data_IF_802123760371
#
_entry.id   IF_802123760371
#
_cell.length_a   1.000
_cell.length_b   1.000
_cell.length_c   1.000
_cell.angle_alpha   90.00
_cell.angle_beta   90.00
_cell.angle_gamma   90.00
#
_symmetry.space_group_name_H-M   'P 1'
#
loop_
_entity.id
_entity.type
_entity.pdbx_description
1 polymer ?
#
# COMPACT_ATOMS: atom_id res chain seq x y z
N UNK A 1 8.25 8.19 -13.33
CA UNK A 1 9.12 7.51 -12.64
C UNK A 1 10.54 7.49 -12.50
N UNK A 2 11.19 8.42 -13.24
CA UNK A 2 12.34 8.87 -12.83
C UNK A 2 12.55 9.84 -11.33
N UNK A 3 11.56 10.45 -11.25
CA UNK A 3 11.18 11.31 -9.86
C UNK A 3 11.14 10.32 -8.39
N UNK A 4 10.32 9.12 -8.56
CA UNK A 4 10.40 8.47 -7.34
C UNK A 4 11.40 7.47 -7.62
N UNK A 5 12.30 7.02 -8.53
CA UNK A 5 13.42 6.41 -8.44
C UNK A 5 14.36 7.41 -7.73
N UNK A 6 14.75 8.58 -8.31
CA UNK A 6 15.74 9.57 -7.62
C UNK A 6 15.69 9.22 -5.79
N UNK A 7 15.00 9.20 -5.47
CA UNK A 7 14.39 9.00 -3.90
C UNK A 7 14.58 7.71 -3.58
N UNK A 8 14.19 6.59 -4.25
CA UNK A 8 14.64 5.49 -4.08
C UNK A 8 16.00 5.22 -3.84
N UNK A 9 16.30 5.68 -5.06
CA UNK A 9 17.71 4.95 -5.47
C UNK A 9 19.11 5.69 -4.16
N UNK A 10 18.37 6.69 -3.02
CA UNK A 10 19.08 7.88 -2.02
C UNK A 10 18.74 7.43 -0.74
N UNK A 11 19.69 6.31 -0.42
CA UNK A 11 19.49 5.94 0.98
C UNK A 11 19.74 7.09 2.00
N UNK A 12 19.68 8.68 1.64
CA UNK A 12 19.62 9.62 2.48
C UNK A 12 18.09 9.78 2.59
N UNK A 13 17.99 10.22 0.89
CA UNK A 13 16.71 10.58 1.09
C UNK A 13 15.21 9.54 1.24
N UNK A 14 15.66 8.62 1.33
CA UNK A 14 14.67 7.66 1.79
C UNK A 14 14.88 7.37 3.62
N UNK A 15 15.71 7.68 3.81
CA UNK A 15 15.88 7.62 5.39
C UNK A 15 15.14 9.00 6.06
N UNK A 16 15.36 10.01 5.28
CA UNK A 16 14.67 11.51 5.97
C UNK A 16 13.34 11.52 5.81
N UNK A 17 12.32 10.86 5.44
CA UNK A 17 11.20 11.35 5.32
C UNK A 17 10.57 9.33 6.24
N UNK A 18 11.30 8.62 5.86
CA UNK A 18 10.68 7.22 6.99
C UNK A 18 10.91 7.59 8.33
N UNK A 19 12.69 8.18 8.96
CA UNK A 19 12.18 8.78 10.46
C UNK A 19 11.31 9.65 10.72
N UNK A 20 10.71 10.19 9.82
CA UNK A 20 10.25 11.35 10.28
C UNK A 20 8.13 10.62 10.50
N UNK A 21 7.87 9.67 10.17
CA UNK A 21 7.11 8.93 10.15
C UNK A 21 6.55 8.93 12.36
N UNK A 22 5.53 9.21 12.58
CA UNK A 22 4.93 9.44 14.03
C UNK A 22 5.19 10.67 14.63
N UNK A 23 5.81 11.47 14.02
CA UNK A 23 6.34 13.12 14.01
C UNK A 23 5.89 14.47 13.79
N UNK A 24 4.42 13.99 13.55
CA UNK A 24 3.86 15.17 12.96
C UNK A 24 4.40 15.75 11.25
N UNK A 25 4.17 17.11 11.04
CA UNK A 25 4.40 17.43 9.78
C UNK A 25 4.21 17.15 8.45
N UNK A 26 2.26 17.35 8.89
CA UNK A 26 1.59 17.28 7.45
C UNK A 26 1.52 18.54 6.96
N UNK A 27 1.43 18.60 6.23
CA UNK A 27 1.13 19.77 4.86
C UNK A 27 0.26 19.12 4.31
N UNK A 28 -0.76 20.20 3.84
CA UNK A 28 -1.99 20.27 2.66
C UNK A 28 -1.36 19.69 1.16
N UNK A 29 -1.92 18.83 0.55
CA UNK A 29 -1.32 18.66 -0.74
C UNK A 29 -2.93 18.53 -1.27
N UNK A 30 -2.71 18.13 -2.83
CA UNK A 30 -3.48 17.62 -4.03
C UNK A 30 -3.77 16.59 -4.20
N UNK A 31 -4.92 16.31 -4.54
CA UNK A 31 -5.70 14.52 -5.17
C UNK A 31 -4.84 14.32 -6.34
N UNK A 32 -4.59 15.64 -7.19
CA UNK A 32 -3.70 15.38 -8.45
C UNK A 32 -1.95 15.11 -7.99
N UNK A 33 -1.70 15.76 -6.78
CA UNK A 33 -0.76 15.09 -6.90
C UNK A 33 -0.26 13.78 -6.22
N UNK A 34 -1.00 13.40 -4.94
CA UNK A 34 -1.11 12.62 -4.28
C UNK A 34 -1.24 11.31 -5.31
N UNK A 35 -2.09 11.47 -5.98
CA UNK A 35 -2.19 9.94 -6.94
C UNK A 35 -1.72 9.85 -8.23
N UNK A 36 -0.38 10.81 -8.68
CA UNK A 36 0.65 11.00 -9.22
C UNK A 36 1.42 10.56 -8.46
N UNK A 37 2.00 10.52 -7.25
CA UNK A 37 3.16 10.04 -6.70
C UNK A 37 3.03 8.56 -5.67
N UNK A 38 1.41 8.17 -5.36
CA UNK A 38 1.42 6.88 -5.30
C UNK A 38 1.02 5.93 -6.85
N UNK A 39 1.00 6.22 -8.13
CA UNK A 39 0.61 5.66 -9.13
C UNK A 39 2.33 5.56 -9.69
N UNK A 40 3.16 6.48 -9.47
CA UNK A 40 4.72 6.27 -9.35
C UNK A 40 5.23 5.41 -8.90
N UNK A 41 5.50 5.40 -7.35
CA UNK A 41 5.22 4.55 -6.44
C UNK A 41 5.25 2.82 -6.79
N UNK A 42 3.82 2.71 -6.99
CA UNK A 42 3.25 1.43 -7.61
C UNK A 42 3.83 0.92 -8.94
N UNK A 43 3.92 1.87 -9.87
CA UNK A 43 4.73 1.21 -11.07
C UNK A 43 6.27 1.06 -10.97
N UNK A 44 7.10 2.07 -10.23
CA UNK A 44 8.47 1.88 -9.61
C UNK A 44 8.50 0.22 -9.19
N UNK A 45 7.81 0.26 -7.91
CA UNK A 45 7.96 -1.10 -7.42
C UNK A 45 7.58 -2.46 -7.79
N UNK A 46 6.55 -2.10 -9.01
CA UNK A 46 6.13 -3.75 -9.40
C UNK A 46 6.92 -3.71 -10.37
N UNK A 47 7.73 -2.79 -11.40
CA UNK A 47 8.96 -2.86 -12.24
C UNK A 47 10.20 -3.54 -11.59
N UNK A 48 10.20 -3.19 -10.74
CA UNK A 48 12.13 -3.49 -9.87
C UNK A 48 11.72 -4.62 -8.79
N UNK A 49 11.00 -4.98 -8.44
CA UNK A 49 10.56 -6.35 -7.56
C UNK A 49 9.16 -7.07 -7.90
N UNK A 50 8.82 -6.99 -8.86
CA UNK A 50 7.63 -7.22 -8.55
C UNK A 50 6.14 -6.89 -7.95
N UNK A 51 4.98 -6.81 -8.44
CA UNK A 51 3.77 -7.02 -7.96
C UNK A 51 3.95 -6.82 -6.81
N UNK A 52 4.05 -8.43 -6.57
CA UNK A 52 3.37 -8.90 -5.04
C UNK A 52 4.33 -7.99 -3.74
N UNK A 53 4.81 -7.26 -4.27
CA UNK A 53 5.48 -5.92 -3.19
C UNK A 53 4.87 -4.81 -3.01
N UNK A 54 3.27 -4.98 -3.73
CA UNK A 54 2.54 -3.81 -3.37
C UNK A 54 1.29 -4.31 -2.98
N UNK A 55 1.22 -4.25 -1.11
CA UNK A 55 0.32 -4.94 -0.52
C UNK A 55 -0.87 -4.02 -0.21
N UNK A 56 -2.32 -4.25 0.17
CA UNK A 56 -2.93 -3.40 0.83
C UNK A 56 -3.96 -4.61 2.01
N UNK A 57 -3.96 -3.80 3.21
CA UNK A 57 -4.75 -4.54 4.26
C UNK A 57 -6.28 -4.15 4.39
N UNK A 58 -7.21 -4.44 4.04
CA UNK A 58 -8.43 -3.63 4.67
C UNK A 58 -9.11 -5.52 4.91
N UNK A 59 -9.97 -5.05 6.35
CA UNK A 59 -10.67 -5.78 6.65
C UNK A 59 -12.44 -6.06 6.83
N UNK A 60 -12.82 -6.99 6.76
CA UNK A 60 -14.40 -7.45 7.45
C UNK A 60 -15.18 -6.53 6.11
N UNK A 61 -15.30 -7.49 4.50
CA UNK A 61 -15.68 -6.60 3.61
C UNK A 61 -17.67 -6.30 4.33
N UNK A 62 -18.00 -7.36 4.83
CA UNK A 62 -19.61 -7.30 5.30
C UNK A 62 -20.13 -6.36 6.31
N UNK A 63 -18.84 -5.58 6.47
CA UNK A 63 -19.26 -3.92 6.95
C UNK A 63 -19.83 -2.85 5.77
N UNK A 64 -18.83 -3.22 4.87
CA UNK A 64 -19.09 -2.22 3.56
C UNK A 64 -18.18 -2.76 2.10
N UNK A 65 -19.22 -3.31 1.81
CA UNK A 65 -18.53 -4.08 0.67
C UNK A 65 -17.91 -3.51 -0.20
N UNK A 66 -18.62 -2.60 -1.02
CA UNK A 66 -18.26 -1.78 -2.21
C UNK A 66 -16.82 -0.98 -1.27
N UNK A 67 -16.67 -0.82 -0.25
CA UNK A 67 -15.82 0.40 -0.05
C UNK A 67 -14.48 -0.84 0.41
N UNK A 68 -14.66 -2.05 0.63
CA UNK A 68 -13.90 -2.89 0.26
C UNK A 68 -13.35 -3.43 -0.70
N UNK A 69 -13.94 -3.39 -1.47
CA UNK A 69 -13.94 -3.97 -3.13
C UNK A 69 -13.53 -2.78 -3.80
N UNK A 70 -13.09 -1.38 -3.58
CA UNK A 70 -12.68 -0.23 -3.94
C UNK A 70 -11.03 -0.53 -4.03
N UNK A 71 -10.60 -1.10 -3.18
CA UNK A 71 -9.39 -1.39 -3.06
C UNK A 71 -8.56 -2.65 -3.17
N UNK A 72 -9.66 -3.83 -3.09
CA UNK A 72 -8.88 -5.33 -3.45
C UNK A 72 -8.90 -5.44 -4.97
N UNK A 73 -9.77 -4.71 -5.72
CA UNK A 73 -10.31 -4.37 -7.33
C UNK A 73 -8.46 -4.38 -7.87
N UNK A 74 -8.67 -2.71 -7.10
CA UNK A 74 -7.45 -2.34 -7.48
C UNK A 74 -6.22 -2.79 -7.41
N UNK A 75 -5.81 -3.84 -6.46
CA UNK A 75 -4.32 -4.26 -6.26
C UNK A 75 -4.47 -5.65 -6.98
N UNK A 76 -5.78 -6.58 -6.86
CA UNK A 76 -6.07 -7.51 -7.56
C UNK A 76 -5.68 -7.29 -9.44
N UNK A 77 -6.09 -6.40 -9.58
CA UNK A 77 -5.82 -6.12 -11.15
C UNK A 77 -4.41 -5.50 -11.58
N UNK A 78 -3.82 -5.43 -10.66
CA UNK A 78 -2.14 -4.64 -11.02
C UNK A 78 -1.42 -6.40 -10.60
N UNK A 79 -1.82 -6.97 -10.05
CA UNK A 79 -1.34 -8.18 -9.19
C UNK A 79 -0.63 -8.02 -7.74
N UNK A 80 -0.94 -7.20 -6.97
CA UNK A 80 -0.63 -6.72 -5.69
C UNK A 80 -1.27 -7.33 -4.79
N UNK A 81 -1.02 -8.07 -3.47
CA UNK A 81 -1.55 -8.77 -2.28
C UNK A 81 -2.14 -8.01 -1.66
N UNK A 82 -3.83 -8.81 -1.80
CA UNK A 82 -4.13 -8.80 -0.46
C UNK A 82 -4.56 -9.25 0.63
N UNK A 83 -4.09 -8.51 1.59
CA UNK A 83 -3.77 -9.49 2.83
C UNK A 83 -5.03 -10.09 3.67
N UNK A 84 -5.21 -11.12 4.26
CA UNK A 84 -6.50 -11.81 5.13
C UNK A 84 -6.62 -10.92 6.57
N UNK A 85 -7.58 -10.99 6.98
CA UNK A 85 -8.17 -10.51 8.16
C UNK A 85 -8.16 -11.43 9.32
N UNK A 86 -9.11 -12.35 8.72
CA UNK A 86 -10.18 -13.32 10.06
C UNK A 86 -9.09 -14.17 10.70
N UNK A 87 -8.31 -14.85 10.33
CA UNK A 87 -6.62 -15.62 10.67
C UNK A 87 -6.42 -14.94 11.70
N UNK A 88 -5.72 -13.87 10.82
CA UNK A 88 -4.75 -12.62 11.23
C UNK A 88 -5.42 -11.92 13.06
N UNK A 89 -6.67 -11.68 13.04
CA UNK A 89 -7.75 -11.25 13.90
C UNK A 89 -7.73 -12.48 15.42
N UNK A 90 -7.47 -13.41 14.72
CA UNK A 90 -7.78 -14.87 15.59
C UNK A 90 -9.53 -15.32 15.76
N UNK A 91 -10.21 -14.74 14.49
CA UNK A 91 -11.72 -14.29 14.89
C UNK A 91 -11.75 -15.76 14.07
N UNK A 92 -10.98 -16.63 13.01
CA UNK A 92 -10.89 -17.55 12.17
C UNK A 92 -10.74 -18.85 13.78
N UNK A 93 -11.91 -19.67 13.90
CA UNK A 93 -11.22 -20.89 14.43
C UNK A 93 -10.72 -21.92 14.05
N UNK A 94 -9.46 -22.34 14.62
CA UNK A 94 -8.65 -23.15 14.36
C UNK A 94 -9.14 -24.61 13.68
N UNK A 95 -8.39 -25.25 12.86
CA UNK A 95 -9.20 -26.20 11.88
C UNK A 95 -8.84 -27.47 13.39
N UNK A 96 -10.20 -28.05 13.34
CA UNK A 96 -10.10 -28.67 14.71
C UNK A 96 -8.90 -29.99 14.17
N UNK A 97 -8.73 -31.00 14.75
CA UNK A 97 -7.24 -32.24 14.76
C UNK A 97 -8.06 -33.07 14.55
#
# INVERSE_FOLDING_TARGET
MLAWDSIMQDPAKTRSYKAARGKGGFVRSSWKELNQLIAAANVWTIKHYGPDRVAGFSPIPAMSMVSYAAGTRYLSLIGGTCLSFYDWYCDLPPPRR
#
